data_IF_707419722998
#
_entry.id   IF_707419722998
#
_cell.length_a   1.000
_cell.length_b   1.000
_cell.length_c   1.000
_cell.angle_alpha   90.00
_cell.angle_beta   90.00
_cell.angle_gamma   90.00
#
_symmetry.space_group_name_H-M   'P 1'
#
loop_
_entity.id
_entity.type
_entity.pdbx_description
1 polymer ?
#
# COMPACT_ATOMS: atom_id res chain seq x y z
N UNK A 1 -22.84 0.15 -6.13
CA UNK A 1 -21.94 -0.91 -6.43
C UNK A 1 -21.61 -1.31 -4.71
N UNK A 2 -22.12 -2.97 -4.73
CA UNK A 2 -21.38 -3.14 -3.24
C UNK A 2 -19.78 -3.85 -3.38
N UNK A 3 -19.11 -3.55 -2.25
CA UNK A 3 -17.56 -3.10 -2.61
C UNK A 3 -17.07 -3.58 -1.26
N UNK A 4 -16.80 -5.12 -1.00
CA UNK A 4 -15.73 -5.89 0.02
C UNK A 4 -14.18 -4.64 -0.22
N UNK A 5 -13.89 -3.61 0.98
CA UNK A 5 -12.63 -3.92 1.44
C UNK A 5 -11.53 -4.46 2.52
N UNK A 6 -11.37 -5.70 1.84
CA UNK A 6 -10.51 -6.44 2.92
C UNK A 6 -8.89 -5.92 2.97
N UNK A 7 -9.07 -6.12 4.04
CA UNK A 7 -7.68 -4.91 5.16
C UNK A 7 -8.06 -3.60 5.14
N UNK A 8 -8.94 -3.51 5.44
CA UNK A 8 -10.01 -2.31 5.72
C UNK A 8 -9.95 -1.33 6.75
N UNK A 9 -9.07 -1.82 7.81
CA UNK A 9 -8.67 -1.11 8.89
C UNK A 9 -7.27 -0.91 8.86
N UNK A 10 -6.57 -1.20 7.78
CA UNK A 10 -5.06 -0.47 7.79
C UNK A 10 -5.05 0.49 6.74
N UNK A 11 -3.69 1.23 6.89
CA UNK A 11 -3.95 2.79 6.22
C UNK A 11 -3.79 3.33 4.57
N UNK A 12 -3.93 1.77 3.90
CA UNK A 12 -4.71 2.66 2.49
C UNK A 12 -6.07 1.78 2.37
N UNK A 13 -6.22 0.90 3.19
CA UNK A 13 -7.86 0.35 3.37
C UNK A 13 -8.93 1.03 3.88
N UNK A 14 -8.58 1.85 5.58
CA UNK A 14 -9.19 2.86 5.86
C UNK A 14 -10.01 4.00 5.05
N UNK A 15 -8.96 4.74 4.66
CA UNK A 15 -9.34 5.88 3.85
C UNK A 15 -9.82 5.41 2.50
N UNK A 16 -9.83 4.60 2.12
CA UNK A 16 -10.55 4.03 0.87
C UNK A 16 -11.93 3.70 0.95
N UNK A 17 -12.06 2.83 2.42
CA UNK A 17 -13.70 2.47 2.74
C UNK A 17 -13.67 3.95 3.09
N UNK A 18 -13.48 4.56 4.28
CA UNK A 18 -14.39 6.16 4.12
C UNK A 18 -14.90 6.62 2.78
N UNK A 19 -13.87 6.67 2.10
CA UNK A 19 -14.04 7.44 0.91
C UNK A 19 -14.93 6.68 -0.17
N UNK A 20 -14.91 5.72 -0.53
CA UNK A 20 -16.23 4.80 -1.03
C UNK A 20 -17.38 4.76 -0.69
N UNK A 21 -16.93 4.81 0.83
CA UNK A 21 -18.72 5.03 1.37
C UNK A 21 -19.26 6.75 1.13
N UNK A 22 -18.28 7.28 1.15
CA UNK A 22 -18.77 9.11 0.48
C UNK A 22 -19.23 9.25 -0.43
N UNK A 23 -18.85 8.51 -1.19
CA UNK A 23 -19.58 8.12 -2.79
C UNK A 23 -20.65 7.28 -2.86
N UNK A 24 -21.52 6.32 -1.93
CA UNK A 24 -22.56 6.47 -1.93
C UNK A 24 -22.64 4.75 -2.46
N UNK A 25 -21.37 3.85 -2.21
CA UNK A 25 -21.16 2.91 -2.22
C UNK A 25 -22.04 1.76 -1.26
N UNK A 26 -21.82 1.20 -1.14
CA UNK A 26 -22.24 -0.09 -0.19
C UNK A 26 -21.31 -0.65 0.27
N UNK A 27 -20.40 -0.55 1.52
CA UNK A 27 -18.88 -0.60 1.79
C UNK A 27 -19.31 -1.61 2.86
N UNK A 28 -18.07 -3.06 2.73
CA UNK A 28 -17.90 -3.81 3.79
C UNK A 28 -16.59 -3.59 4.31
N UNK A 29 -15.73 -3.80 5.76
CA UNK A 29 -14.81 -3.77 5.76
C UNK A 29 -14.79 -5.69 6.34
N UNK A 30 -12.90 -6.11 5.50
CA UNK A 30 -13.03 -7.05 5.73
C UNK A 30 -11.98 -7.42 6.47
N UNK A 31 -11.44 -7.72 7.74
CA UNK A 31 -9.94 -7.25 8.72
C UNK A 31 -10.10 -8.61 9.42
N UNK A 32 -8.75 -8.97 9.87
CA UNK A 32 -8.43 -9.74 11.11
C UNK A 32 -7.45 -8.97 12.22
N UNK A 33 -7.34 -7.56 11.90
CA UNK A 33 -6.81 -6.63 12.67
C UNK A 33 -5.21 -7.35 13.30
N UNK A 34 -4.86 -8.11 12.46
CA UNK A 34 -3.66 -8.68 12.73
C UNK A 34 -2.23 -7.33 12.40
N UNK A 35 -2.39 -6.54 11.96
CA UNK A 35 -1.73 -5.54 11.86
C UNK A 35 -1.78 -4.99 13.50
N UNK A 36 -2.41 -4.58 14.01
CA UNK A 36 -2.51 -3.90 15.50
C UNK A 36 -1.49 -5.44 16.26
N UNK A 37 -1.52 -6.33 15.79
CA UNK A 37 -0.88 -7.43 17.14
C UNK A 37 0.49 -6.86 16.38
N UNK A 38 0.98 -6.96 14.92
CA UNK A 38 2.36 -6.63 14.93
C UNK A 38 2.47 -5.22 15.41
N UNK A 39 1.82 -4.44 15.68
CA UNK A 39 2.44 -2.96 16.46
C UNK A 39 2.58 -3.39 18.18
N UNK A 40 2.06 -3.84 18.93
CA UNK A 40 2.64 -5.13 19.72
C UNK A 40 3.37 -5.99 19.99
N UNK A 41 3.78 -6.98 18.71
CA UNK A 41 5.13 -7.41 18.80
C UNK A 41 6.20 -6.88 18.60
N UNK A 42 6.14 -5.89 17.75
CA UNK A 42 7.12 -4.92 17.55
C UNK A 42 7.49 -3.76 18.87
N UNK A 43 6.92 -3.92 19.75
CA UNK A 43 6.70 -2.72 20.67
C UNK A 43 6.50 -1.37 20.03
N UNK A 44 5.70 -1.21 18.62
CA UNK A 44 5.63 -0.09 17.69
C UNK A 44 3.99 0.40 18.58
N UNK A 45 4.27 1.80 17.48
CA UNK A 45 2.70 2.44 18.02
C UNK A 45 2.82 3.65 16.36
N UNK A 46 1.76 3.52 16.46
CA UNK A 46 1.39 4.52 15.53
C UNK A 46 1.54 5.89 15.88
N UNK A 47 2.64 6.82 15.24
CA UNK A 47 2.20 8.44 15.95
C UNK A 47 0.97 9.09 16.37
N UNK A 48 0.40 8.90 14.79
CA UNK A 48 -1.35 9.04 15.44
C UNK A 48 -2.01 8.71 16.61
N UNK A 49 -2.80 8.68 17.23
CA UNK A 49 -3.65 7.94 18.18
C UNK A 49 -4.95 8.03 17.01
N UNK A 50 -4.74 6.26 17.02
CA UNK A 50 -5.98 5.37 16.08
C UNK A 50 -6.99 4.66 16.95
N UNK A 51 -8.23 4.84 16.61
CA UNK A 51 -8.85 3.96 17.68
C UNK A 51 -9.24 2.61 17.30
N UNK A 52 -10.43 2.08 17.91
CA UNK A 52 -10.99 0.85 17.38
C UNK A 52 -11.83 0.29 16.15
N UNK A 53 -11.89 -0.62 15.27
CA UNK A 53 -12.05 -0.19 14.00
C UNK A 53 -13.83 -0.25 14.39
N UNK A 54 -14.70 -0.70 15.34
CA UNK A 54 -15.91 -0.73 15.54
C UNK A 54 -15.90 0.72 15.71
N UNK A 55 -15.31 1.43 16.99
CA UNK A 55 -15.22 3.23 17.23
C UNK A 55 -14.91 3.88 15.98
N UNK A 56 -14.59 3.19 15.00
CA UNK A 56 -14.20 4.01 14.17
C UNK A 56 -15.92 4.09 12.94
N UNK A 57 -15.97 2.66 12.34
CA UNK A 57 -16.98 3.14 11.72
C UNK A 57 -18.09 3.28 12.60
N UNK A 58 -18.58 3.57 14.23
CA UNK A 58 -19.65 4.04 14.83
C UNK A 58 -19.41 5.34 14.43
N UNK A 59 -18.43 6.34 14.78
CA UNK A 59 -18.29 7.58 14.29
C UNK A 59 -18.54 7.89 13.32
N UNK A 60 -18.00 7.12 11.92
CA UNK A 60 -18.84 7.40 10.18
C UNK A 60 -20.09 7.56 10.25
N UNK A 61 -20.88 6.53 10.86
CA UNK A 61 -22.36 6.20 10.98
C UNK A 61 -22.81 7.55 11.62
N UNK A 62 -22.09 8.05 12.61
CA UNK A 62 -22.68 9.54 13.66
C UNK A 62 -22.67 10.69 12.89
N UNK A 63 -21.07 10.64 11.81
CA UNK A 63 -21.13 12.02 11.03
C UNK A 63 -21.82 11.84 9.96
N UNK A 64 -22.16 10.88 9.45
CA UNK A 64 -22.69 10.76 7.62
C UNK A 64 -24.11 10.04 7.52
N UNK A 65 -24.40 9.24 8.39
CA UNK A 65 -25.51 8.44 8.84
C UNK A 65 -25.80 7.16 7.86
N UNK A 66 -24.30 7.00 6.96
CA UNK A 66 -23.76 5.94 6.39
C UNK A 66 -23.01 4.65 7.36
N UNK A 67 -23.74 3.10 6.67
CA UNK A 67 -22.98 2.17 7.67
C UNK A 67 -22.44 1.52 6.78
N UNK A 68 -20.98 1.35 7.50
CA UNK A 68 -20.14 0.07 6.43
C UNK A 68 -19.90 -0.70 7.55
N UNK A 69 -20.43 -2.44 7.34
CA UNK A 69 -20.30 -3.65 7.66
C UNK A 69 -18.83 -3.85 7.77
N UNK A 70 -18.43 -4.20 9.05
CA UNK A 70 -17.30 -5.24 9.09
C UNK A 70 -17.74 -6.75 9.84
N UNK A 71 -16.68 -7.27 9.14
CA UNK A 71 -16.39 -8.62 9.01
C UNK A 71 -15.00 -8.75 9.71
N UNK A 72 -14.71 -9.57 11.21
CA UNK A 72 -13.42 -9.81 11.69
C UNK A 72 -13.24 -11.01 11.59
N UNK A 73 -11.62 -11.66 11.14
CA UNK A 73 -11.96 -12.47 10.72
C UNK A 73 -10.22 -12.77 9.10
N UNK A 74 -10.18 -13.94 9.15
CA UNK A 74 -8.78 -14.41 8.53
C UNK A 74 -9.13 -14.43 7.12
N UNK A 75 -8.79 -14.35 5.99
CA UNK A 75 -8.82 -15.03 5.00
C UNK A 75 -8.37 -16.43 4.54
N UNK A 76 -7.14 -16.52 4.78
CA UNK A 76 -7.24 -17.51 5.25
C UNK A 76 -7.94 -19.07 5.85
N UNK A 77 -8.95 -18.40 6.54
CA UNK A 77 -10.30 -19.18 6.78
C UNK A 77 -11.10 -19.38 5.94
N UNK A 78 -11.30 -20.08 4.68
CA UNK A 78 -11.99 -20.32 3.80
C UNK A 78 -13.86 -20.25 4.33
N UNK A 79 -14.01 -20.86 5.39
CA UNK A 79 -15.16 -20.85 5.63
C UNK A 79 -16.00 -19.20 6.30
N UNK A 80 -15.03 -18.78 6.73
CA UNK A 80 -15.35 -17.41 7.55
C UNK A 80 -15.91 -16.15 5.61
N UNK A 81 -14.46 -16.54 4.83
CA UNK A 81 -14.37 -16.10 3.68
C UNK A 81 -15.78 -16.26 2.96
N UNK A 82 -16.24 -17.16 2.52
CA UNK A 82 -17.15 -17.87 1.93
C UNK A 82 -18.72 -17.59 2.44
N UNK A 83 -18.74 -17.34 3.50
CA UNK A 83 -20.13 -16.96 4.66
C UNK A 83 -20.02 -15.42 4.28
N UNK A 84 -19.01 -14.89 3.91
CA UNK A 84 -18.64 -13.00 3.72
C UNK A 84 -19.34 -12.86 2.30
N UNK A 85 -19.17 -13.97 1.43
CA UNK A 85 -19.38 -13.64 0.16
C UNK A 85 -20.81 -13.74 -0.15
N UNK A 86 -21.00 -15.50 0.25
CA UNK A 86 -22.69 -15.25 0.73
C UNK A 86 -23.52 -14.14 1.13
N UNK A 87 -23.42 -13.36 2.24
CA UNK A 87 -24.02 -12.58 3.21
C UNK A 87 -23.89 -11.18 1.78
N UNK A 88 -22.55 -10.89 1.28
CA UNK A 88 -22.61 -9.47 0.94
C UNK A 88 -23.20 -9.20 -0.51
N UNK A 89 -22.68 -10.45 -1.49
CA UNK A 89 -22.29 -10.70 -3.09
C UNK A 89 -22.08 -9.56 -3.21
N UNK A 90 -20.62 -9.07 -3.34
CA UNK A 90 -19.80 -8.00 -3.84
C UNK A 90 -19.95 -8.15 -5.02
N UNK A 91 -20.14 -6.63 -6.03
CA UNK A 91 -19.49 -6.11 -7.31
C UNK A 91 -17.95 -5.93 -7.42
N UNK A 92 -17.52 -5.86 -6.44
CA UNK A 92 -15.95 -5.41 -6.68
C UNK A 92 -15.16 -5.90 -5.21
N UNK A 93 -14.36 -6.55 -5.12
CA UNK A 93 -13.18 -6.93 -4.14
C UNK A 93 -11.92 -6.34 -4.19
N UNK A 94 -11.45 -4.96 -3.18
CA UNK A 94 -10.44 -4.13 -2.99
C UNK A 94 -9.52 -5.15 -2.09
N UNK A 95 -8.71 -5.93 -2.66
CA UNK A 95 -7.56 -6.87 -1.41
C UNK A 95 -6.53 -5.99 -1.30
N UNK A 96 -6.43 -5.20 0.28
CA UNK A 96 -5.25 -4.61 0.94
C UNK A 96 -4.73 -5.73 2.02
N UNK A 97 -5.29 -6.65 2.21
CA UNK A 97 -5.41 -7.56 3.59
C UNK A 97 -4.26 -8.64 3.41
N UNK A 98 -3.03 -8.10 3.51
CA UNK A 98 -2.24 -8.71 3.14
C UNK A 98 -0.90 -8.18 3.99
N UNK A 99 0.49 -9.00 4.70
CA UNK A 99 1.19 -8.39 5.36
C UNK A 99 2.16 -7.91 3.96
N UNK A 100 2.32 -6.64 4.89
CA UNK A 100 3.43 -5.18 3.11
C UNK A 100 3.95 -5.03 3.70
N UNK A 101 5.01 -5.30 4.63
CA UNK A 101 6.52 -4.59 4.95
C UNK A 101 7.52 -5.55 4.65
N UNK A 102 8.24 -4.88 4.19
CA UNK A 102 9.52 -5.78 3.53
C UNK A 102 10.53 -5.97 4.65
N UNK A 103 10.51 -4.73 5.51
CA UNK A 103 11.35 -5.54 6.96
C UNK A 103 10.98 -6.63 7.53
N UNK A 104 9.63 -6.50 8.24
CA UNK A 104 8.86 -7.71 8.65
C UNK A 104 8.82 -8.51 7.88
N UNK A 105 8.49 -9.18 6.76
CA UNK A 105 9.00 -10.44 5.71
C UNK A 105 10.82 -10.95 5.90
N UNK A 106 11.81 -9.85 6.78
CA UNK A 106 13.09 -10.26 6.63
C UNK A 106 13.38 -10.39 7.96
N UNK A 107 12.55 -10.37 9.17
CA UNK A 107 12.97 -10.92 10.32
C UNK A 107 13.57 -11.33 10.64
N UNK A 108 12.97 -13.11 10.47
CA UNK A 108 13.59 -14.38 10.83
C UNK A 108 12.79 -15.32 9.63
N UNK A 109 13.34 -16.55 9.60
CA UNK A 109 12.11 -17.59 9.22
C UNK A 109 11.06 -17.58 9.01
N UNK A 110 10.29 -17.28 10.19
CA UNK A 110 8.87 -17.63 10.79
C UNK A 110 8.12 -16.17 10.05
N UNK A 111 8.71 -14.94 10.23
CA UNK A 111 8.16 -13.73 9.28
C UNK A 111 8.37 -14.18 7.93
N UNK A 112 9.06 -14.50 7.59
CA UNK A 112 9.36 -14.86 5.88
C UNK A 112 8.34 -15.79 5.46
N UNK A 113 8.27 -17.08 6.21
CA UNK A 113 7.25 -18.28 5.75
C UNK A 113 5.42 -17.33 5.97
N UNK A 114 5.43 -16.99 7.68
CA UNK A 114 4.57 -16.28 7.99
C UNK A 114 3.87 -15.29 6.59
N UNK A 115 4.59 -14.22 5.92
CA UNK A 115 4.28 -13.49 5.05
C UNK A 115 4.37 -14.49 3.94
N UNK A 116 4.63 -15.22 3.15
CA UNK A 116 4.21 -15.63 1.78
C UNK A 116 2.85 -16.46 2.37
N UNK A 117 2.92 -17.13 3.36
CA UNK A 117 1.69 -17.83 3.41
C UNK A 117 0.43 -17.47 3.28
N UNK A 118 0.69 -16.30 4.42
CA UNK A 118 -0.68 -15.50 4.76
C UNK A 118 -1.05 -14.95 3.42
N UNK A 119 -0.19 -14.16 2.47
CA UNK A 119 -0.73 -13.32 1.42
C UNK A 119 -0.96 -14.27 0.26
N UNK A 120 -0.22 -15.53 0.01
CA UNK A 120 -0.35 -15.92 -1.39
C UNK A 120 -1.76 -17.04 -0.94
N UNK A 121 -1.55 -17.72 -0.15
CA UNK A 121 -3.05 -18.04 0.43
C UNK A 121 -4.42 -17.54 0.69
N UNK A 122 -4.23 -16.56 1.26
CA UNK A 122 -5.68 -15.50 1.42
C UNK A 122 -5.56 -14.92 -0.17
N UNK A 123 -4.93 -14.44 -0.90
CA UNK A 123 -5.19 -14.29 -2.08
C UNK A 123 -5.63 -15.74 -2.95
N UNK A 124 -5.07 -16.87 -2.93
CA UNK A 124 -5.90 -17.86 -3.65
C UNK A 124 -7.38 -18.11 -2.88
N UNK A 125 -7.58 -17.93 -1.57
CA UNK A 125 -8.99 -18.45 -1.26
C UNK A 125 -9.96 -17.09 -1.94
N UNK A 126 -9.30 -15.95 -1.84
CA UNK A 126 -10.48 -14.73 -2.68
C UNK A 126 -10.78 -15.30 -4.09
N UNK A 127 -9.44 -15.60 -5.06
CA UNK A 127 -9.70 -16.35 -6.53
C UNK A 127 -11.03 -17.53 -6.11
N UNK A 128 -11.00 -18.42 -5.03
CA UNK A 128 -11.87 -18.96 -5.28
C UNK A 128 -13.39 -18.69 -4.87
N UNK A 129 -12.99 -17.87 -4.01
CA UNK A 129 -14.67 -17.28 -3.61
C UNK A 129 -15.16 -16.45 -4.63
N UNK A 130 -14.43 -15.38 -5.14
CA UNK A 130 -14.88 -14.80 -6.35
C UNK A 130 -15.89 -16.06 -7.58
N UNK A 131 -14.60 -16.76 -7.87
CA UNK A 131 -15.30 -18.12 -8.41
C UNK A 131 -16.45 -18.49 -8.30
N UNK A 132 -16.59 -18.97 -7.05
CA UNK A 132 -17.78 -20.04 -6.36
C UNK A 132 -19.04 -19.11 -6.07
N UNK A 133 -18.84 -17.74 -5.21
CA UNK A 133 -20.03 -17.08 -5.17
C UNK A 133 -20.42 -15.61 -5.70
N UNK A 134 -19.72 -14.88 -6.60
CA UNK A 134 -19.82 -13.88 -6.98
C UNK A 134 -18.93 -13.88 -8.67
N UNK A 135 -18.90 -14.99 -9.16
CA UNK A 135 -18.15 -15.00 -10.48
C UNK A 135 -17.88 -13.73 -11.83
N UNK A 136 -18.47 -12.81 -11.43
CA UNK A 136 -18.72 -11.65 -11.92
C UNK A 136 -18.33 -10.34 -11.17
N UNK A 137 -18.05 -10.80 -9.90
CA UNK A 137 -17.27 -9.80 -8.89
C UNK A 137 -15.87 -9.53 -9.33
N UNK A 138 -15.38 -8.12 -9.73
CA UNK A 138 -14.31 -7.15 -9.83
C UNK A 138 -13.34 -7.59 -8.81
N UNK A 139 -12.24 -8.04 -8.96
CA UNK A 139 -10.63 -8.17 -8.14
C UNK A 139 -10.02 -6.87 -8.11
N UNK A 140 -9.74 -6.37 -7.65
CA UNK A 140 -8.82 -4.57 -7.17
C UNK A 140 -7.86 -5.59 -6.62
N UNK A 141 -6.69 -5.90 -6.76
CA UNK A 141 -5.48 -6.33 -6.51
C UNK A 141 -4.79 -5.17 -6.09
N UNK A 142 -4.01 -5.19 -4.84
CA UNK A 142 -3.12 -4.50 -4.67
C UNK A 142 -1.74 -5.24 -4.54
N UNK A 143 -0.91 -4.94 -5.85
CA UNK A 143 0.68 -5.57 -6.21
C UNK A 143 1.67 -4.50 -5.48
N UNK A 144 2.53 -4.31 -6.22
CA UNK A 144 3.78 -3.76 -6.29
C UNK A 144 4.39 -3.03 -7.19
N UNK A 145 4.94 -2.03 -7.08
CA UNK A 145 6.04 -1.92 -8.10
C UNK A 145 7.65 -2.22 -7.75
N UNK A 146 7.21 -2.74 -6.64
CA UNK A 146 8.88 -3.52 -6.22
C UNK A 146 8.31 -5.19 -7.37
N UNK A 147 7.61 -5.31 -7.66
CA UNK A 147 8.10 -6.74 -8.50
C UNK A 147 8.86 -6.47 -9.58
N UNK A 148 8.85 -5.31 -10.11
CA UNK A 148 9.64 -5.04 -11.31
C UNK A 148 11.02 -5.05 -11.01
N UNK A 149 11.73 -4.61 -9.75
CA UNK A 149 13.32 -4.70 -9.21
C UNK A 149 13.21 -3.41 -10.06
N UNK A 150 14.61 -3.07 -10.62
CA UNK A 150 15.54 -2.05 -11.02
C UNK A 150 16.24 -2.81 -12.18
N UNK A 151 15.59 -2.81 -12.81
CA UNK A 151 16.16 -3.37 -14.82
C UNK A 151 16.70 -2.04 -15.32
N UNK A 152 17.67 -2.38 -16.24
CA UNK A 152 18.39 -1.36 -17.32
C UNK A 152 17.38 -1.00 -18.49
N UNK A 153 16.05 -1.05 -18.33
CA UNK A 153 14.88 -0.73 -19.00
C UNK A 153 13.97 -0.13 -19.12
N UNK A 154 13.56 0.60 -19.87
CA UNK A 154 11.85 1.16 -18.99
C UNK A 154 11.13 -0.14 -18.76
N UNK A 155 10.48 0.26 -17.33
CA UNK A 155 9.42 -0.63 -16.38
C UNK A 155 7.86 -0.13 -17.04
N UNK A 156 7.22 -0.94 -18.15
CA UNK A 156 6.07 -0.83 -18.50
C UNK A 156 5.01 -1.64 -17.60
N UNK A 157 4.12 -1.18 -17.94
CA UNK A 157 2.38 -1.67 -16.88
C UNK A 157 2.18 -2.88 -17.50
N UNK A 158 3.17 -3.78 -16.53
CA UNK A 158 2.28 -5.53 -16.44
C UNK A 158 2.67 -6.07 -17.64
N UNK A 159 3.25 -5.78 -18.92
CA UNK A 159 3.29 -6.67 -20.00
C UNK A 159 4.63 -5.67 -21.13
N UNK A 160 5.42 -6.64 -21.57
CA UNK A 160 6.45 -6.01 -22.86
C UNK A 160 6.10 -7.11 -24.48
N UNK A 161 6.33 -6.10 -24.99
CA UNK A 161 6.54 -6.73 -26.82
C UNK A 161 7.81 -6.93 -26.66
N UNK A 162 8.29 -8.25 -26.95
CA UNK A 162 9.25 -8.56 -27.43
C UNK A 162 9.42 -9.18 -28.66
N UNK A 163 11.06 -8.91 -29.19
CA UNK A 163 10.97 -9.57 -30.67
C UNK A 163 12.69 -10.19 -30.05
N UNK A 164 12.30 -11.36 -30.24
CA UNK A 164 13.78 -12.79 -29.98
C UNK A 164 13.79 -13.51 -31.06
N UNK A 165 14.67 -13.67 -31.74
CA UNK A 165 15.24 -14.63 -32.71
C UNK A 165 13.77 -14.87 -34.63
N UNK A 166 13.81 -13.22 -34.27
CA UNK A 166 12.64 -13.00 -35.45
C UNK A 166 11.01 -13.48 -35.17
N UNK A 167 10.42 -13.45 -33.68
CA UNK A 167 9.63 -13.60 -33.44
C UNK A 167 8.75 -13.21 -32.49
N UNK A 168 7.87 -12.28 -32.22
CA UNK A 168 8.01 -11.26 -31.96
C UNK A 168 6.36 -11.69 -30.85
N UNK A 169 6.05 -11.21 -29.47
CA UNK A 169 5.20 -11.86 -28.58
C UNK A 169 4.92 -11.23 -27.41
N UNK A 170 3.83 -10.86 -26.83
CA UNK A 170 3.62 -10.07 -25.41
C UNK A 170 3.38 -10.29 -24.31
N UNK A 171 4.56 -10.64 -23.49
CA UNK A 171 4.65 -11.14 -22.38
C UNK A 171 4.44 -10.78 -21.24
N UNK A 172 4.48 -11.55 -19.63
CA UNK A 172 4.46 -10.59 -18.62
C UNK A 172 6.03 -9.79 -18.16
N UNK A 173 5.92 -8.91 -18.12
CA UNK A 173 6.74 -8.26 -17.74
C UNK A 173 7.86 -8.97 -16.63
N UNK A 174 9.40 -9.47 -16.74
CA UNK A 174 9.86 -9.46 -16.33
C UNK A 174 10.27 -9.45 -14.05
N UNK A 175 10.09 -10.22 -13.50
CA UNK A 175 9.77 -10.02 -11.86
C UNK A 175 11.36 -10.34 -11.55
N UNK A 176 11.98 -9.13 -10.23
CA UNK A 176 12.69 -9.07 -10.06
C UNK A 176 12.65 -8.68 -8.17
N UNK A 177 11.60 -9.17 -7.39
CA UNK A 177 11.64 -8.62 -6.28
C UNK A 177 12.89 -8.84 -4.86
N UNK A 178 12.39 -7.63 -4.14
CA UNK A 178 14.07 -7.48 -3.33
C UNK A 178 13.86 -7.94 -2.01
N UNK A 179 12.78 -8.99 -1.77
CA UNK A 179 12.12 -9.07 0.08
C UNK A 179 11.11 -9.92 -0.37
N UNK A 180 11.04 -11.08 0.68
CA UNK A 180 10.27 -12.07 0.63
C UNK A 180 8.40 -11.50 0.42
N UNK A 181 8.20 -9.90 0.91
CA UNK A 181 7.02 -9.50 0.80
C UNK A 181 6.63 -9.13 -0.80
N UNK A 182 8.03 -7.93 -1.31
CA UNK A 182 7.73 -8.10 -2.65
C UNK A 182 7.32 -9.70 -3.23
N UNK A 183 8.10 -10.85 -3.09
CA UNK A 183 7.74 -11.86 -3.71
C UNK A 183 6.73 -12.67 -3.52
N UNK A 184 5.81 -12.20 -2.64
CA UNK A 184 4.35 -12.67 -2.22
C UNK A 184 3.69 -12.12 -3.26
N UNK A 185 3.82 -10.95 -3.71
CA UNK A 185 3.12 -10.25 -4.39
C UNK A 185 3.61 -10.29 -5.92
N UNK A 186 4.86 -11.07 -6.41
CA UNK A 186 5.14 -11.38 -7.95
C UNK A 186 4.05 -12.85 -7.70
N UNK A 187 3.91 -13.65 -6.69
CA UNK A 187 3.01 -15.13 -6.82
C UNK A 187 2.09 -14.72 -6.83
N UNK A 188 1.16 -13.38 -5.75
CA UNK A 188 0.28 -13.34 -6.28
C UNK A 188 -0.56 -13.16 -7.72
N UNK A 189 0.52 -11.93 -8.20
CA UNK A 189 -0.45 -11.17 -9.89
C UNK A 189 0.05 -12.96 -10.96
N UNK A 190 1.13 -13.60 -10.59
CA UNK A 190 1.01 -14.87 -11.57
C UNK A 190 -0.42 -15.96 -10.86
N UNK A 191 -0.96 -15.82 -10.06
CA UNK A 191 -1.81 -16.42 -9.49
C UNK A 191 -3.28 -15.98 -10.15
N UNK A 192 -3.17 -14.49 -10.39
CA UNK A 192 -4.57 -14.45 -10.30
C UNK A 192 -4.59 -14.24 -12.09
N UNK A 193 -3.59 -13.51 -12.69
CA UNK A 193 -3.10 -13.76 -14.04
C UNK A 193 -3.32 -15.00 -14.77
N UNK A 194 -3.66 -16.26 -14.00
CA UNK A 194 -4.07 -17.92 -14.29
C UNK A 194 -5.39 -17.64 -14.05
N UNK A 195 -5.72 -17.39 -13.02
CA UNK A 195 -7.51 -17.61 -12.83
C UNK A 195 -7.79 -17.05 -13.07
N UNK A 196 -7.93 -15.40 -14.15
CA UNK A 196 -8.18 -14.58 -15.21
C UNK A 196 -8.69 -15.34 -16.61
N UNK A 197 -6.91 -16.46 -17.16
CA UNK A 197 -6.85 -16.85 -18.37
C UNK A 197 -8.25 -18.18 -18.31
N UNK A 198 -8.00 -18.98 -17.30
CA UNK A 198 -8.38 -20.10 -16.71
C UNK A 198 -10.23 -20.17 -16.60
N UNK A 199 -10.27 -19.29 -15.03
CA UNK A 199 -11.74 -18.90 -14.88
C UNK A 199 -12.18 -18.27 -15.36
N UNK A 200 -11.81 -17.28 -16.08
CA UNK A 200 -12.68 -16.18 -16.64
C UNK A 200 -12.86 -14.72 -15.82
N UNK A 201 -11.71 -15.04 -14.40
CA UNK A 201 -12.26 -14.07 -13.38
C UNK A 201 -11.30 -12.51 -14.17
N UNK A 202 -12.21 -11.13 -13.65
CA UNK A 202 -12.04 -10.07 -14.56
C UNK A 202 -11.24 -9.63 -13.17
N UNK A 203 -9.77 -8.80 -13.02
CA UNK A 203 -8.83 -8.44 -12.30
C UNK A 203 -8.44 -7.34 -12.52
N UNK A 204 -7.62 -6.25 -11.77
CA UNK A 204 -7.19 -4.96 -12.00
C UNK A 204 -6.03 -5.01 -11.05
N UNK A 205 -4.62 -5.61 -11.27
CA UNK A 205 -3.57 -5.79 -10.41
C UNK A 205 -3.04 -4.03 -9.90
N UNK A 206 -2.78 -3.54 -9.25
CA UNK A 206 -2.44 -1.77 -8.79
C UNK A 206 -1.12 -2.15 -8.63
N UNK A 207 0.12 -1.93 -9.33
CA UNK A 207 1.23 -2.52 -8.90
C UNK A 207 1.31 -0.69 -8.27
N UNK A 208 1.12 -0.26 -6.90
CA UNK A 208 1.12 0.68 -6.53
C UNK A 208 2.91 1.19 -5.92
N UNK A 209 2.88 2.40 -6.23
CA UNK A 209 4.57 3.30 -5.47
C UNK A 209 4.28 3.39 -4.04
N UNK A 210 5.13 4.03 -3.48
CA UNK A 210 5.65 4.08 -1.99
C UNK A 210 4.14 5.10 -1.68
N UNK A 211 3.38 5.05 -1.12
CA UNK A 211 2.89 5.60 -0.35
C UNK A 211 2.83 7.07 0.07
N UNK A 212 2.83 7.89 0.61
CA UNK A 212 2.69 9.71 1.62
C UNK A 212 1.63 10.08 1.10
N UNK A 213 1.15 11.05 2.50
CA UNK A 213 0.22 11.82 3.08
C UNK A 213 -0.22 11.31 4.06
N UNK A 214 -0.95 11.53 4.86
CA UNK A 214 -1.73 11.16 6.36
C UNK A 214 -3.12 11.33 6.25
N UNK A 215 -3.50 12.11 5.51
CA UNK A 215 -4.61 12.64 5.98
C UNK A 215 -5.21 13.32 4.55
N UNK A 216 -6.45 12.53 4.41
CA UNK A 216 -7.61 12.51 3.72
C UNK A 216 -8.80 13.55 3.83
N UNK A 217 -9.82 13.92 3.04
CA UNK A 217 -11.35 14.74 3.40
C UNK A 217 -11.97 14.04 4.15
N UNK A 218 -11.95 12.55 4.89
CA UNK A 218 -12.83 12.21 5.47
C UNK A 218 -12.04 11.88 6.51
N UNK A 219 -11.07 11.68 6.85
CA UNK A 219 -10.33 11.25 7.88
C UNK A 219 -10.32 12.23 8.58
N UNK A 220 -9.80 13.70 8.51
CA UNK A 220 -9.88 14.47 8.68
C UNK A 220 -11.26 15.26 9.37
N UNK A 221 -12.09 14.58 9.29
CA UNK A 221 -13.64 14.76 10.08
C UNK A 221 -13.59 14.48 11.38
N UNK A 222 -13.10 13.94 12.12
CA UNK A 222 -13.45 14.02 13.58
C UNK A 222 -11.67 12.80 13.89
N UNK A 223 -10.85 13.22 15.25
CA UNK A 223 -10.33 12.52 15.49
C UNK A 223 -9.73 11.06 15.89
N UNK A 224 -11.37 10.54 16.00
CA UNK A 224 -11.63 8.84 15.84
C UNK A 224 -11.07 8.22 14.34
N UNK A 225 -11.82 8.84 13.59
CA UNK A 225 -11.38 8.87 11.67
C UNK A 225 -10.50 9.03 11.79
N UNK A 226 -9.38 9.48 12.50
CA UNK A 226 -7.96 9.46 12.23
C UNK A 226 -6.81 8.84 11.57
N UNK A 227 -6.18 8.46 10.32
CA UNK A 227 -5.45 7.21 10.25
C UNK A 227 -4.49 6.86 10.79
N UNK A 228 -3.84 5.60 10.56
CA UNK A 228 -2.24 5.78 11.48
C UNK A 228 -1.32 6.35 10.80
N UNK A 229 0.18 6.19 11.43
CA UNK A 229 1.28 7.08 11.04
C UNK A 229 2.40 6.20 11.00
N UNK A 230 2.85 5.30 10.88
CA UNK A 230 4.39 4.37 10.79
C UNK A 230 5.36 5.26 10.59
N UNK A 231 6.23 4.91 11.47
CA UNK A 231 7.70 5.36 11.56
C UNK A 231 8.71 4.95 12.03
N UNK A 232 8.69 3.71 12.42
CA UNK A 232 9.14 2.69 12.76
C UNK A 232 10.38 2.25 11.94
N UNK A 233 11.45 1.07 12.16
CA UNK A 233 11.85 0.63 10.89
C UNK A 233 11.86 -0.74 9.63
N UNK A 234 10.40 -0.83 10.65
CA UNK A 234 9.66 -2.30 10.01
C UNK A 234 8.41 -1.46 9.18
N UNK A 235 7.55 -0.68 9.52
CA UNK A 235 6.24 -0.29 9.07
C UNK A 235 6.59 0.92 8.27
N UNK A 236 7.15 1.78 8.81
CA UNK A 236 7.60 2.90 8.60
C UNK A 236 8.09 2.98 6.69
N UNK A 237 8.15 4.41 6.03
CA UNK A 237 8.30 4.26 5.00
C UNK A 237 8.95 5.07 4.71
N UNK A 238 10.01 5.74 3.67
CA UNK A 238 11.37 6.81 3.67
C UNK A 238 10.71 8.31 4.08
N UNK A 239 9.95 8.64 3.23
CA UNK A 239 9.47 10.35 3.35
C UNK A 239 8.64 10.02 4.94
N UNK A 240 7.68 9.37 5.51
CA UNK A 240 7.15 9.22 6.37
C UNK A 240 8.07 9.17 7.37
N UNK A 241 9.35 8.40 7.72
CA UNK A 241 10.05 8.17 8.87
C UNK A 241 11.17 9.57 8.62
N UNK A 242 11.80 10.19 7.48
CA UNK A 242 12.14 11.46 7.86
C UNK A 242 11.45 12.59 8.38
N UNK A 243 10.04 12.76 7.72
CA UNK A 243 9.38 13.89 8.59
C UNK A 243 9.04 13.66 10.08
N UNK A 244 9.39 12.44 10.83
CA UNK A 244 9.06 11.90 12.27
C UNK A 244 10.62 11.83 12.54
N UNK A 245 11.62 12.30 12.24
CA UNK A 245 13.13 11.85 12.27
C UNK A 245 13.12 13.27 12.69
N UNK A 246 12.96 14.83 12.01
CA UNK A 246 13.28 15.96 11.62
C UNK A 246 12.29 16.21 13.13
N UNK A 247 10.57 15.73 13.55
CA UNK A 247 10.16 16.52 14.76
C UNK A 247 10.25 15.91 15.48
N UNK A 248 11.09 14.96 15.92
CA UNK A 248 11.85 14.36 16.95
C UNK A 248 13.23 15.00 17.25
N UNK A 249 13.49 15.84 16.37
CA UNK A 249 14.85 16.68 16.59
C UNK A 249 16.30 15.21 16.42
N UNK A 250 15.86 14.20 15.63
CA UNK A 250 16.96 13.47 14.86
C UNK A 250 17.10 13.15 13.61
N UNK A 251 18.40 12.90 13.08
CA UNK A 251 18.96 13.65 11.75
C UNK A 251 17.90 12.40 10.90
N UNK A 252 17.94 12.96 9.79
CA UNK A 252 17.42 12.23 8.66
C UNK A 252 18.26 11.18 8.23
N UNK A 253 17.77 10.03 8.30
CA UNK A 253 18.32 8.63 7.75
C UNK A 253 18.46 8.33 6.58
N UNK A 254 19.37 8.69 5.63
CA UNK A 254 19.36 7.86 4.48
C UNK A 254 20.08 6.80 4.23
N UNK A 255 19.89 5.52 3.33
CA UNK A 255 20.35 4.41 3.78
C UNK A 255 21.08 4.54 2.42
N UNK A 256 22.79 3.93 2.89
CA UNK A 256 23.79 3.97 1.65
C UNK A 256 23.84 5.44 1.36
N UNK A 257 24.13 5.59 -0.26
CA UNK A 257 24.07 6.70 -1.18
C UNK A 257 23.01 7.62 -1.37
N UNK A 258 21.95 6.88 -1.07
CA UNK A 258 20.49 7.33 -0.91
C UNK A 258 19.89 7.69 -2.63
N UNK A 259 20.52 7.15 -3.59
CA UNK A 259 20.11 7.11 -5.04
C UNK A 259 19.41 6.21 -5.38
N UNK A 260 18.51 5.54 -4.59
CA UNK A 260 17.39 4.37 -4.65
C UNK A 260 16.03 5.01 -5.03
N UNK A 261 15.80 4.90 -6.32
CA UNK A 261 14.47 5.63 -6.96
C UNK A 261 13.21 4.79 -7.08
N UNK A 262 12.41 5.49 -6.66
CA UNK A 262 10.71 4.24 -6.51
C UNK A 262 9.74 5.68 -7.20
N UNK A 263 8.72 4.77 -7.66
CA UNK A 263 7.69 6.00 -8.04
C UNK A 263 6.79 6.16 -6.35
N UNK A 264 5.91 7.15 -6.64
CA UNK A 264 5.35 7.45 -4.91
C UNK A 264 4.28 8.24 -5.31
N UNK A 265 3.23 8.39 -4.98
CA UNK A 265 1.90 8.71 -4.59
C UNK A 265 1.28 9.58 -3.09
N UNK A 266 0.37 10.43 -3.46
CA UNK A 266 -0.63 10.27 -2.17
C UNK A 266 -1.28 9.61 -1.85
N UNK A 267 -1.50 9.72 -0.45
CA UNK A 267 -2.73 8.71 0.02
C UNK A 267 -3.70 9.18 -0.84
N UNK A 268 -4.47 10.20 -1.06
CA UNK A 268 -5.54 10.56 -1.66
C UNK A 268 -5.53 9.77 -3.29
N UNK A 269 -4.43 10.24 -3.59
CA UNK A 269 -4.66 9.36 -5.05
C UNK A 269 -4.46 7.83 -5.00
N UNK A 270 -4.37 7.23 -4.06
CA UNK A 270 -4.77 5.67 -3.99
C UNK A 270 -5.72 5.32 -3.64
N UNK A 271 -6.93 6.41 -3.04
CA UNK A 271 -8.03 6.19 -3.12
C UNK A 271 -8.70 6.36 -4.17
N UNK A 272 -8.36 7.74 -5.26
CA UNK A 272 -8.75 7.45 -6.25
C UNK A 272 -8.92 6.53 -7.68
N UNK A 273 -7.47 6.09 -7.09
CA UNK A 273 -7.02 5.34 -8.23
C UNK A 273 -7.56 3.93 -7.65
N UNK A 274 -8.10 3.47 -6.71
CA UNK A 274 -9.33 2.49 -6.33
C UNK A 274 -10.49 2.35 -7.18
N UNK A 275 -11.30 3.80 -6.88
CA UNK A 275 -12.36 4.14 -6.99
C UNK A 275 -12.11 3.92 -8.76
N UNK A 276 -11.29 4.26 -9.90
CA UNK A 276 -11.20 4.55 -10.58
C UNK A 276 -10.90 3.47 -11.26
N UNK A 277 -10.44 2.07 -10.40
CA UNK A 277 -10.80 0.95 -11.11
C UNK A 277 -12.13 0.14 -10.47
N UNK A 278 -12.67 0.47 -9.84
CA UNK A 278 -14.08 -0.15 -9.54
C UNK A 278 -14.94 0.49 -10.73
N UNK A 279 -15.01 1.50 -10.71
CA UNK A 279 -15.63 1.93 -11.65
C UNK A 279 -15.63 1.86 -12.99
N UNK A 280 -14.57 1.58 -13.47
CA UNK A 280 -13.53 1.27 -14.96
C UNK A 280 -13.21 0.05 -14.32
N UNK A 281 -14.55 -1.33 -14.49
CA UNK A 281 -13.97 -2.85 -14.72
C UNK A 281 -13.04 -3.26 -15.46
N UNK A 282 -12.60 -4.19 -14.88
CA UNK A 282 -11.70 -5.36 -16.31
C UNK A 282 -12.62 -6.09 -16.49
N UNK A 283 -12.39 -6.55 -18.27
CA UNK A 283 -13.31 -6.96 -18.96
C UNK A 283 -13.53 -9.02 -18.23
N UNK A 284 -14.55 -9.79 -18.64
CA UNK A 284 -14.22 -11.40 -18.34
C UNK A 284 -13.01 -11.97 -18.84
N UNK A 285 -12.14 -12.53 -17.96
CA UNK A 285 -10.86 -13.41 -18.31
C UNK A 285 -9.89 -12.24 -18.76
N UNK A 286 -10.18 -11.25 -18.53
CA UNK A 286 -9.05 -9.82 -18.45
C UNK A 286 -8.18 -9.59 -16.87
N UNK A 287 -6.87 -9.49 -17.15
CA UNK A 287 -5.96 -9.26 -16.29
C UNK A 287 -5.32 -8.12 -16.14
N UNK A 288 -5.50 -6.79 -15.95
CA UNK A 288 -5.05 -5.46 -15.77
C UNK A 288 -3.94 -5.62 -15.14
N UNK A 289 -3.15 -4.37 -15.30
CA UNK A 289 -2.19 -3.76 -14.46
C UNK A 289 -1.69 -2.97 -14.52
N UNK A 290 -1.63 -1.89 -13.50
CA UNK A 290 -1.47 -0.75 -13.48
C UNK A 290 -0.75 -0.09 -13.03
N UNK A 291 0.43 0.91 -13.42
CA UNK A 291 1.30 1.47 -12.15
C UNK A 291 1.15 2.40 -11.78
N UNK A 292 0.82 2.05 -10.41
CA UNK A 292 -0.31 3.43 -9.13
C UNK A 292 0.87 3.94 -8.76
N UNK A 293 1.32 5.08 -9.32
CA UNK A 293 2.19 6.31 -8.86
C UNK A 293 1.96 7.66 -9.47
N UNK A 294 2.33 8.37 -8.97
CA UNK A 294 1.88 10.11 -9.77
C UNK A 294 3.87 10.61 -9.96
N UNK A 295 4.93 10.32 -9.18
CA UNK A 295 5.70 10.83 -9.51
C UNK A 295 7.13 9.82 -8.93
N UNK A 296 8.03 10.10 -9.25
CA UNK A 296 9.68 9.40 -8.72
C UNK A 296 10.48 10.09 -8.46
N UNK A 297 10.96 9.88 -7.17
CA UNK A 297 11.97 10.31 -6.24
C UNK A 297 12.82 9.54 -5.56
N UNK A 298 14.32 9.91 -5.53
CA UNK A 298 15.06 9.42 -5.16
C UNK A 298 14.98 9.60 -3.16
N UNK A 299 16.00 8.77 -2.62
CA UNK A 299 15.51 8.55 -1.24
C UNK A 299 16.22 10.00 -0.54
N UNK A 300 17.90 10.24 -1.71
CA UNK A 300 18.08 11.70 -0.97
C UNK A 300 17.39 12.78 -1.90
N UNK A 301 16.86 12.88 -2.79
CA UNK A 301 15.77 13.73 -3.03
C UNK A 301 14.92 13.72 -2.27
N UNK A 302 13.97 13.18 -1.21
CA UNK A 302 13.14 13.16 -0.45
C UNK A 302 13.86 14.07 1.10
N UNK A 303 14.94 13.41 1.41
CA UNK A 303 15.80 14.01 2.31
C UNK A 303 16.10 15.56 2.12
N UNK A 304 16.24 15.81 1.13
CA UNK A 304 16.74 17.30 0.81
C UNK A 304 15.49 17.95 1.06
N UNK A 305 14.10 17.44 0.50
CA UNK A 305 13.03 18.77 0.70
C UNK A 305 12.64 18.09 1.91
N UNK A 306 12.52 17.27 2.19
CA UNK A 306 12.33 17.45 4.12
C UNK A 306 12.85 18.38 4.45
N UNK A 307 14.14 17.92 4.72
CA UNK A 307 15.05 19.35 5.27
C UNK A 307 14.96 20.65 4.81
N UNK A 308 14.67 20.78 3.51
CA UNK A 308 14.15 22.30 3.54
C UNK A 308 12.80 22.86 3.97
N UNK A 309 11.61 22.03 4.08
CA UNK A 309 10.20 22.60 4.64
C UNK A 309 10.61 22.13 6.31
N UNK A 310 11.37 21.41 6.94
CA UNK A 310 11.46 21.43 8.16
C UNK A 310 12.57 22.62 8.73
N UNK A 311 13.32 23.12 8.28
CA UNK A 311 14.00 24.65 8.50
C UNK A 311 13.35 25.20 8.40
N UNK A 312 12.45 25.80 6.94
CA UNK A 312 11.04 26.71 7.11
C UNK A 312 10.35 26.79 8.48
N UNK A 313 10.04 25.63 9.11
CA UNK A 313 9.09 25.28 10.31
C UNK A 313 10.14 25.49 11.63
N UNK A 314 11.36 26.31 11.61
CA UNK A 314 12.55 26.20 12.51
C UNK A 314 12.78 24.65 13.09
N UNK A 315 12.92 23.76 12.53
CA UNK A 315 14.04 22.52 13.27
C UNK A 315 15.11 22.58 11.82
N UNK A 316 16.02 22.14 12.61
CA UNK A 316 17.64 21.44 11.73
C UNK A 316 18.19 20.57 11.87
N UNK A 317 17.48 19.59 11.22
CA UNK A 317 17.69 18.26 11.19
C UNK A 317 18.82 18.03 9.76
N UNK A 318 19.83 16.85 10.88
CA UNK A 318 20.91 16.92 9.17
C UNK A 318 20.73 15.75 8.29
N UNK A 319 21.06 15.76 7.24
CA UNK A 319 20.85 14.73 6.39
C UNK A 319 22.09 13.82 6.77
N UNK A 320 22.10 12.42 7.19
CA UNK A 320 23.00 11.38 7.75
C UNK A 320 23.00 10.14 7.25
N UNK A 321 23.91 9.74 6.24
CA UNK A 321 23.97 8.16 5.45
C UNK A 321 24.12 7.52 6.97
N UNK A 322 23.78 6.03 7.10
CA UNK A 322 23.60 4.68 7.51
C UNK A 322 23.88 3.85 6.49
N UNK A 323 24.61 2.44 7.34
CA UNK A 323 25.09 1.48 6.54
C UNK A 323 23.55 0.74 5.84
N UNK A 324 23.49 0.55 4.47
CA UNK A 324 22.08 -0.08 4.37
C UNK A 324 21.64 -1.24 4.53
N UNK A 325 20.52 -1.51 5.36
CA UNK A 325 20.56 -2.63 6.11
C UNK A 325 19.63 -3.43 5.27
N UNK A 326 19.52 -2.75 4.03
CA UNK A 326 19.28 -4.36 2.45
C UNK A 326 19.75 -4.29 1.15
N UNK A 327 19.48 -5.29 0.65
CA UNK A 327 20.29 -5.15 -0.69
C UNK A 327 19.26 -4.89 -1.70
N UNK A 328 19.99 -3.66 -1.88
CA UNK A 328 19.20 -3.12 -3.34
C UNK A 328 20.29 -2.33 -3.98
N UNK A 329 19.95 -1.97 -4.93
CA UNK A 329 20.99 -1.25 -5.92
C UNK A 329 20.82 0.53 -5.39
N UNK A 330 21.73 0.89 -5.38
CA UNK A 330 21.73 2.22 -4.37
C UNK A 330 22.11 3.18 -5.76
N UNK A 331 22.55 2.63 -6.59
CA UNK A 331 22.40 3.87 -7.38
C UNK A 331 22.01 3.40 -9.15
N UNK A 332 20.90 3.40 -9.64
CA UNK A 332 20.19 2.63 -10.57
C UNK A 332 19.25 3.47 -11.90
N UNK A 333 19.26 2.87 -13.20
CA UNK A 333 18.19 3.39 -13.83
C UNK A 333 16.67 3.26 -13.47
N UNK A 334 16.00 4.27 -13.68
CA UNK A 334 14.42 3.86 -13.37
C UNK A 334 14.14 4.69 -14.16
N UNK A 335 13.24 4.54 -14.85
CA UNK A 335 11.78 5.11 -15.76
C UNK A 335 10.29 4.22 -16.12
N UNK A 336 9.40 4.48 -15.12
CA UNK A 336 8.45 3.48 -15.25
C UNK A 336 7.02 4.34 -15.72
N UNK A 337 6.79 3.40 -16.83
CA UNK A 337 5.50 3.94 -17.24
C UNK A 337 4.10 3.65 -16.33
N UNK A 338 3.26 4.86 -16.17
CA UNK A 338 2.44 5.08 -15.49
C UNK A 338 0.96 5.66 -16.13
N UNK A 339 0.62 5.47 -17.20
CA UNK A 339 -0.37 6.51 -17.78
C UNK A 339 -1.65 5.64 -17.66
N UNK A 340 -2.09 4.74 -17.79
CA UNK A 340 -3.44 4.00 -18.01
C UNK A 340 -4.27 4.55 -16.74
N UNK A 341 -3.74 5.09 -15.56
CA UNK A 341 -5.06 5.53 -14.31
C UNK A 341 -5.27 7.23 -14.81
N UNK A 342 -4.11 7.66 -15.54
CA UNK A 342 -4.28 9.21 -15.94
C UNK A 342 -4.86 8.76 -17.43
N UNK A 343 -5.46 8.32 -18.08
CA UNK A 343 -6.08 8.07 -19.27
C UNK A 343 -7.19 8.06 -19.07
N UNK A 344 -7.55 7.08 -17.56
CA UNK A 344 -9.08 7.17 -16.67
C UNK A 344 -9.41 8.06 -16.45
N UNK A 345 -8.83 9.19 -16.03
CA UNK A 345 -9.03 10.47 -15.63
C UNK A 345 -8.42 11.04 -14.44
N UNK A 346 -7.30 9.85 -13.61
CA UNK A 346 -6.47 10.40 -12.93
C UNK A 346 -6.37 11.66 -12.67
N UNK A 347 -6.66 12.77 -11.72
CA UNK A 347 -5.87 13.78 -11.56
C UNK A 347 -5.02 14.19 -10.37
N UNK A 348 -3.75 13.62 -10.92
CA UNK A 348 -2.52 13.54 -9.59
C UNK A 348 -2.73 14.19 -8.70
N UNK A 349 -2.25 14.35 -7.16
CA UNK A 349 -1.97 15.54 -6.48
C UNK A 349 -0.56 15.13 -5.62
N UNK A 350 0.15 15.91 -6.59
CA UNK A 350 1.67 16.07 -6.45
C UNK A 350 2.13 16.48 -4.89
N UNK A 351 3.67 15.99 -5.22
CA UNK A 351 3.80 16.37 -3.68
C UNK A 351 4.52 17.70 -3.55
N UNK A 352 3.69 18.70 -2.92
CA UNK A 352 4.08 20.10 -2.58
C UNK A 352 4.83 20.02 -1.13
N UNK A 353 5.29 21.09 -0.78
CA UNK A 353 6.44 21.96 0.51
C UNK A 353 5.05 22.01 1.17
N UNK A 354 3.75 22.48 1.31
CA UNK A 354 1.89 22.62 1.63
C UNK A 354 2.01 20.96 2.62
N UNK A 355 2.09 19.99 1.69
CA UNK A 355 1.65 18.56 1.63
C UNK A 355 2.91 18.06 2.83
N UNK A 356 4.37 18.36 2.67
CA UNK A 356 5.09 17.85 3.73
C UNK A 356 4.89 18.72 4.64
N UNK A 357 4.49 19.60 4.51
CA UNK A 357 4.80 20.58 6.39
C UNK A 357 3.04 20.47 6.84
N UNK A 358 2.02 19.94 6.33
CA UNK A 358 1.12 19.09 6.68
C UNK A 358 1.49 17.81 7.54
N UNK A 359 1.97 17.45 7.12
CA UNK A 359 2.48 15.62 7.43
C UNK A 359 3.38 16.04 8.89
N UNK A 360 4.48 17.08 8.40
CA UNK A 360 5.21 17.58 9.93
C UNK A 360 4.68 18.21 10.82
N UNK A 361 3.80 18.76 10.51
CA UNK A 361 3.00 19.16 11.58
C UNK A 361 2.22 18.44 12.67
N UNK A 362 1.36 17.41 12.06
CA UNK A 362 0.93 15.78 12.17
C UNK A 362 2.27 15.46 13.68
N UNK A 363 3.32 15.35 13.05
CA UNK A 363 4.76 14.70 13.86
C UNK A 363 4.61 15.50 14.57
N UNK A 364 5.15 17.03 14.90
CA UNK A 364 5.19 17.85 15.70
C UNK A 364 4.47 17.60 16.92
N UNK A 365 3.08 17.87 16.33
CA UNK A 365 1.57 17.61 17.52
C UNK A 365 1.82 16.20 18.49
N UNK A 366 2.40 15.02 17.77
CA UNK A 366 1.95 14.02 18.30
C UNK A 366 3.59 13.45 18.28
N UNK A 367 4.47 14.02 18.50
CA UNK A 367 6.17 13.86 18.73
C UNK A 367 6.47 12.86 20.20
N UNK A 368 5.35 12.96 21.15
CA UNK A 368 5.79 12.61 22.43
C UNK A 368 5.30 11.01 22.20
N UNK A 369 4.76 11.01 21.51
CA UNK A 369 4.61 8.94 21.21
C UNK A 369 5.00 8.63 20.26
N UNK A 370 6.36 9.08 19.76
CA UNK A 370 7.26 8.51 19.25
C UNK A 370 8.16 7.55 19.90
N UNK A 371 8.44 6.12 20.37
CA UNK A 371 9.18 5.07 21.01
C UNK A 371 10.71 5.37 19.74
N UNK A 372 11.91 6.76 20.62
CA UNK A 372 12.57 6.49 19.93
C UNK A 372 13.76 5.01 19.23
N UNK A 373 13.22 4.24 20.08
CA UNK A 373 14.20 2.91 20.26
C UNK A 373 13.79 2.23 19.13
N UNK A 374 12.51 2.45 17.79
CA UNK A 374 11.92 2.19 16.74
C UNK A 374 12.24 2.98 15.49
N UNK A 375 13.09 4.28 15.59
CA UNK A 375 12.79 5.12 14.38
C UNK A 375 14.13 4.16 13.65
N UNK A 376 14.87 3.59 14.40
CA UNK A 376 16.12 3.10 13.38
C UNK A 376 15.71 2.25 12.84
N UNK A 377 16.45 1.36 11.83
CA UNK A 377 16.55 0.11 11.19
C UNK A 377 17.14 -1.12 11.92
N UNK A 378 16.44 -1.88 12.21
CA UNK A 378 16.92 -3.12 13.42
C UNK A 378 17.55 -4.19 12.40
N UNK A 379 16.76 -4.98 11.43
CA UNK A 379 16.58 -6.21 10.94
C UNK A 379 17.38 -5.83 9.37
N UNK A 380 18.21 -6.70 9.06
CA UNK A 380 19.13 -6.79 7.58
C UNK A 380 18.84 -7.72 6.92
N UNK A 381 19.24 -7.42 5.51
CA UNK A 381 18.59 -8.50 5.07
C UNK A 381 19.64 -9.91 4.55
N UNK A 382 20.73 -9.80 5.14
CA UNK A 382 21.68 -10.58 4.95
C UNK A 382 22.05 -11.23 6.59
#
# INVERSE_FOLDING_TARGET
MKIVVAGGDGFCGWPTALYLSKQGHDVAIVDNLVRRKYDEELRSNSVTPIYSLEERVAKWKEKTGKEIKTYIGDLNHYDFLSEVFRQVQPDAFVHFAEQRSAPYSMIDREHAVYTQQNNVIGNLNVLFAIKEFAPSCHLIKLGTMGEYGTPNIDIEEGYIEIEHKGRKDKLPFPKQPGSFYHLSKVHDSHNIMLACKIWGIRATDLNQGVVYGLHTEETKQDPVLANRFDYDGVFGTALNRFLVQAATGHDITVYGSGGQTRGFLNITDTIRCVEIAAENPADAGEFRVFNQFTESFSVKELAEKVQKVSREQGLDPHITSLDNPRVEAEEHYYSAVNTRLRDLGLQPNLLTDDVLRGILETAIEHKDRVIKENVLPTVTWK
#
